data_IF_926598346489
#
_entry.id   IF_926598346489
#
_cell.length_a   1.000
_cell.length_b   1.000
_cell.length_c   1.000
_cell.angle_alpha   90.00
_cell.angle_beta   90.00
_cell.angle_gamma   90.00
#
_symmetry.space_group_name_H-M   'P 1'
#
loop_
_entity.id
_entity.type
_entity.pdbx_description
1 polymer ?
#
# COMPACT_ATOMS: atom_id res chain seq x y z
N UNK A 1 0.09 -19.91 -17.98
CA UNK A 1 -0.26 -19.89 -16.71
C UNK A 1 -1.38 -19.94 -16.63
N UNK A 2 -2.26 -19.38 -15.80
CA UNK A 2 -3.68 -19.80 -15.03
C UNK A 2 -4.85 -18.48 -16.50
N UNK A 3 -3.89 -16.89 -16.37
CA UNK A 3 -4.12 -16.36 -17.43
C UNK A 3 -4.29 -16.86 -18.39
N UNK A 4 -3.04 -17.11 -19.41
CA UNK A 4 -3.41 -17.88 -20.29
C UNK A 4 -4.66 -19.16 -20.58
N UNK A 5 -5.26 -19.82 -19.69
CA UNK A 5 -6.25 -20.46 -20.14
C UNK A 5 -7.53 -20.15 -20.04
N UNK A 6 -7.60 -18.85 -19.39
CA UNK A 6 -8.90 -18.37 -18.67
C UNK A 6 -9.12 -17.22 -20.08
N UNK A 7 -7.59 -16.53 -20.84
CA UNK A 7 -7.85 -15.93 -22.10
C UNK A 7 -8.16 -16.79 -23.47
N UNK A 8 -8.38 -17.47 -24.00
CA UNK A 8 -8.99 -18.49 -24.64
C UNK A 8 -10.20 -19.05 -24.58
N UNK A 9 -10.65 -18.70 -23.40
CA UNK A 9 -12.11 -19.52 -22.75
C UNK A 9 -13.08 -17.75 -22.80
N UNK A 10 -12.78 -16.62 -22.57
CA UNK A 10 -13.24 -15.47 -22.78
C UNK A 10 -13.53 -15.04 -23.40
N UNK A 11 -14.63 -14.43 -23.64
CA UNK A 11 -15.20 -13.22 -24.92
C UNK A 11 -14.29 -12.35 -25.19
N UNK A 12 -14.48 -11.58 -26.45
CA UNK A 12 -13.16 -10.60 -27.12
C UNK A 12 -13.59 -9.06 -26.19
N UNK A 13 -14.77 -9.36 -25.30
CA UNK A 13 -14.72 -8.18 -24.95
C UNK A 13 -14.38 -7.91 -23.26
N UNK A 14 -14.18 -9.37 -22.83
CA UNK A 14 -13.91 -9.66 -21.34
C UNK A 14 -12.68 -8.65 -20.84
N UNK A 15 -12.63 -8.02 -19.68
CA UNK A 15 -11.84 -7.42 -19.02
C UNK A 15 -12.00 -8.70 -18.50
N UNK A 16 -9.72 -8.99 -18.32
CA UNK A 16 -9.23 -9.63 -17.17
C UNK A 16 -8.76 -9.06 -16.31
N UNK A 17 -9.00 -9.36 -15.05
CA UNK A 17 -7.87 -8.68 -13.67
C UNK A 17 -7.38 -9.62 -13.32
N UNK A 18 -6.50 -9.00 -13.03
CA UNK A 18 -5.81 -9.69 -11.92
C UNK A 18 -5.49 -9.01 -10.05
N UNK A 19 -4.95 -10.20 -9.51
CA UNK A 19 -5.26 -9.60 -7.85
C UNK A 19 -3.73 -9.70 -7.91
N UNK A 20 -2.90 -9.77 -8.59
CA UNK A 20 -1.37 -10.02 -8.24
C UNK A 20 -0.61 -8.34 -7.52
N UNK A 21 -0.16 -9.13 -6.67
CA UNK A 21 0.02 -8.31 -5.61
C UNK A 21 1.53 -7.30 -5.57
N UNK A 22 2.28 -8.31 -6.53
CA UNK A 22 4.12 -7.50 -7.20
C UNK A 22 3.91 -7.98 -8.67
N UNK A 23 3.18 -8.18 -9.46
CA UNK A 23 3.59 -8.89 -10.83
C UNK A 23 3.11 -7.88 -11.64
N UNK A 24 3.91 -7.20 -12.78
CA UNK A 24 4.04 -5.85 -13.41
C UNK A 24 3.22 -6.88 -14.50
N UNK A 25 2.08 -6.02 -14.78
CA UNK A 25 0.83 -6.01 -15.82
C UNK A 25 1.30 -6.62 -17.27
N UNK A 26 2.58 -6.23 -17.87
CA UNK A 26 3.31 -6.25 -19.19
C UNK A 26 3.71 -7.77 -18.82
N UNK A 27 4.83 -7.85 -18.05
CA UNK A 27 5.38 -9.37 -18.07
C UNK A 27 4.37 -10.53 -17.95
N UNK A 28 2.57 -10.34 -16.94
CA UNK A 28 2.13 -11.39 -17.08
C UNK A 28 0.96 -11.45 -18.64
N UNK A 29 1.04 -10.53 -18.82
CA UNK A 29 -0.14 -10.08 -20.23
C UNK A 29 0.42 -10.38 -21.37
N UNK A 30 1.75 -10.33 -21.60
CA UNK A 30 2.27 -9.54 -23.11
C UNK A 30 2.37 -11.26 -23.86
N UNK A 31 1.74 -12.38 -23.72
CA UNK A 31 1.34 -13.57 -24.56
C UNK A 31 0.07 -13.85 -24.60
N UNK A 32 -0.83 -12.99 -24.01
CA UNK A 32 -2.41 -13.27 -24.25
C UNK A 32 -2.94 -12.75 -25.58
N UNK A 33 -4.02 -13.25 -26.03
CA UNK A 33 -4.61 -12.82 -27.05
C UNK A 33 -5.49 -11.77 -27.01
N UNK A 34 -5.92 -11.81 -25.74
CA UNK A 34 -7.06 -10.68 -25.49
C UNK A 34 -6.07 -9.32 -24.31
N UNK A 35 -4.64 -9.10 -24.76
CA UNK A 35 -3.49 -8.85 -23.75
C UNK A 35 -4.12 -7.30 -23.59
N UNK A 36 -4.90 -6.57 -24.44
CA UNK A 36 -5.66 -5.00 -24.52
C UNK A 36 -6.37 -5.00 -23.41
N UNK A 37 -7.45 -6.10 -22.69
CA UNK A 37 -8.47 -6.45 -21.69
C UNK A 37 -7.70 -6.56 -20.73
N UNK A 38 -6.61 -6.61 -20.73
CA UNK A 38 -6.02 -7.82 -18.97
C UNK A 38 -5.33 -5.92 -18.77
N UNK A 39 -5.80 -5.98 -17.00
CA UNK A 39 -5.19 -5.05 -16.11
C UNK A 39 -5.27 -5.46 -14.84
N UNK A 40 -3.91 -5.44 -13.77
CA UNK A 40 -3.81 -5.66 -12.62
C UNK A 40 -4.79 -4.78 -11.73
N UNK A 41 -5.66 -5.11 -10.60
CA UNK A 41 -6.25 -4.59 -9.32
C UNK A 41 -5.99 -5.47 -8.60
N UNK A 42 -4.71 -4.55 -7.78
CA UNK A 42 -4.22 -4.83 -6.64
C UNK A 42 -5.11 -4.18 -5.48
N UNK A 43 -5.66 -5.34 -4.24
CA UNK A 43 -6.95 -4.69 -3.52
C UNK A 43 -5.67 -4.83 -2.01
N UNK A 44 -6.06 -4.20 -0.85
CA UNK A 44 -5.55 -3.76 0.51
C UNK A 44 -6.07 -5.01 1.07
N UNK A 45 -5.14 -5.64 1.75
CA UNK A 45 -5.75 -6.74 2.54
C UNK A 45 -6.28 -6.12 4.18
N UNK A 46 -7.34 -6.16 4.57
CA UNK A 46 -8.27 -7.27 3.95
C UNK A 46 -9.38 -5.93 3.21
N UNK A 47 -9.58 -6.64 2.15
CA UNK A 47 -10.31 -5.82 1.07
C UNK A 47 -11.69 -5.47 1.54
N UNK A 48 -12.41 -5.61 2.55
CA UNK A 48 -13.43 -5.43 2.70
C UNK A 48 -13.59 -4.31 3.95
N UNK A 49 -12.51 -4.24 4.43
CA UNK A 49 -12.67 -2.77 5.32
C UNK A 49 -11.28 -1.85 4.85
N UNK A 50 -10.34 -1.81 4.32
CA UNK A 50 -9.58 -1.36 3.32
C UNK A 50 -10.07 -1.16 1.77
N UNK A 51 -10.47 -0.56 1.59
CA UNK A 51 -11.07 -0.23 0.06
C UNK A 51 -10.38 0.35 -1.10
N UNK A 52 -9.18 0.33 -0.67
CA UNK A 52 -8.26 1.19 -1.55
C UNK A 52 -7.88 -0.10 -2.79
N UNK A 53 -7.63 0.15 -4.26
CA UNK A 53 -7.87 -0.63 -5.04
C UNK A 53 -6.85 0.19 -6.34
N UNK A 54 -5.63 -0.85 -6.44
CA UNK A 54 -4.85 0.23 -7.61
C UNK A 54 -5.15 -0.53 -8.70
N UNK A 55 -5.36 0.52 -9.51
CA UNK A 55 -5.65 -0.39 -10.77
C UNK A 55 -4.71 0.36 -11.88
N UNK A 56 -3.60 -1.10 -12.01
CA UNK A 56 -2.56 -0.90 -13.07
C UNK A 56 -2.51 -1.03 -14.66
N UNK A 57 -2.63 -0.25 -15.49
CA UNK A 57 -2.42 -1.08 -17.12
C UNK A 57 -1.40 -1.70 -17.60
N UNK A 58 -1.27 -2.20 -18.13
CA UNK A 58 0.19 -2.53 -19.57
C UNK A 58 -0.12 -1.23 -20.35
N UNK A 59 1.02 -1.14 -20.59
CA UNK A 59 1.37 -0.36 -22.13
C UNK A 59 0.31 -0.65 -23.20
N UNK A 60 -0.11 -1.70 -23.11
CA UNK A 60 -1.19 -2.35 -24.51
C UNK A 60 -2.67 -2.20 -24.17
N UNK A 61 -2.83 -1.98 -23.13
CA UNK A 61 -3.99 -2.20 -22.19
C UNK A 61 -4.83 -1.14 -22.68
N UNK A 62 -6.18 -1.43 -23.27
CA UNK A 62 -6.85 -0.04 -23.40
C UNK A 62 -7.72 0.77 -22.87
N UNK A 63 -7.92 2.25 -23.06
CA UNK A 63 -8.10 3.12 -22.24
C UNK A 63 -9.50 3.02 -21.52
N UNK A 64 -10.56 2.20 -22.43
CA UNK A 64 -11.97 2.01 -22.01
C UNK A 64 -12.20 0.67 -21.05
N UNK A 65 -10.64 0.12 -21.00
CA UNK A 65 -10.78 -0.89 -19.93
C UNK A 65 -10.62 -0.39 -18.33
N UNK A 66 -9.55 0.59 -18.26
CA UNK A 66 -9.18 1.62 -17.31
C UNK A 66 -10.40 1.83 -16.61
N UNK A 67 -11.13 3.20 -17.70
CA UNK A 67 -12.20 3.57 -17.24
C UNK A 67 -13.43 2.86 -16.64
N UNK A 68 -13.97 1.06 -17.14
CA UNK A 68 -14.77 0.52 -17.08
C UNK A 68 -14.12 -0.25 -15.90
N UNK A 69 -13.18 -0.31 -15.46
CA UNK A 69 -12.79 -1.35 -14.07
C UNK A 69 -12.86 -0.28 -12.79
N UNK A 70 -12.34 0.86 -13.18
CA UNK A 70 -12.13 2.29 -12.15
C UNK A 70 -13.92 2.28 -12.11
N UNK A 71 -14.56 2.46 -12.44
CA UNK A 71 -16.10 2.96 -12.57
C UNK A 71 -16.56 1.55 -11.42
N UNK A 72 -16.66 0.13 -12.24
CA UNK A 72 -17.07 -0.90 -11.45
C UNK A 72 -16.27 -1.37 -10.00
N UNK A 73 -14.87 -0.66 -9.98
CA UNK A 73 -14.80 -1.24 -8.42
C UNK A 73 -15.31 0.08 -7.54
N UNK A 74 -15.46 1.49 -8.31
CA UNK A 74 -16.16 2.33 -7.28
C UNK A 74 -17.82 1.93 -7.08
N UNK A 75 -18.81 1.61 -7.83
CA UNK A 75 -19.99 1.03 -7.56
C UNK A 75 -20.16 0.06 -6.45
N UNK A 76 -18.69 -0.91 -6.32
CA UNK A 76 -19.12 -1.89 -5.35
C UNK A 76 -18.36 -1.21 -4.10
N UNK A 77 -18.41 -0.08 -3.77
CA UNK A 77 -17.70 0.94 -2.45
C UNK A 77 -16.34 0.67 -2.63
N UNK A 78 -15.63 0.20 -3.35
CA UNK A 78 -13.85 0.43 -3.23
C UNK A 78 -13.72 2.10 -3.66
N UNK A 79 -12.68 2.16 -3.52
CA UNK A 79 -11.63 3.05 -3.59
C UNK A 79 -10.92 2.79 -4.82
N UNK A 80 -10.83 2.63 -5.79
CA UNK A 80 -10.20 2.45 -6.99
C UNK A 80 -9.03 4.28 -7.20
N UNK A 81 -7.81 3.58 -7.33
CA UNK A 81 -6.84 4.96 -7.78
C UNK A 81 -6.02 4.41 -8.85
N UNK A 82 -5.82 4.90 -9.87
CA UNK A 82 -4.71 4.48 -11.32
C UNK A 82 -3.30 4.72 -11.32
N UNK A 83 -2.59 3.71 -11.51
CA UNK A 83 -0.93 3.63 -11.18
C UNK A 83 -0.90 4.09 -12.70
N UNK A 84 -0.65 5.15 -13.67
CA UNK A 84 -0.44 5.78 -14.30
C UNK A 84 0.99 4.99 -15.68
N UNK A 85 2.00 4.07 -14.32
CA UNK A 85 2.94 3.93 -15.22
C UNK A 85 3.04 2.19 -13.96
N UNK A 86 3.18 1.14 -14.51
CA UNK A 86 3.71 0.16 -13.78
C UNK A 86 5.19 0.37 -13.84
N UNK A 87 5.11 -0.16 -12.05
CA UNK A 87 6.62 -0.48 -10.95
C UNK A 87 6.37 -1.54 -10.47
N UNK A 88 7.28 -1.73 -10.47
CA UNK A 88 8.00 -3.12 -9.63
C UNK A 88 7.08 -2.47 -8.11
N UNK A 89 6.79 -3.42 -7.65
CA UNK A 89 5.79 -3.58 -6.20
C UNK A 89 4.86 -2.76 -6.22
N UNK A 90 4.52 -2.07 -7.44
CA UNK A 90 3.16 -1.00 -7.30
C UNK A 90 3.46 0.45 -6.06
N UNK A 91 2.61 0.78 -5.72
CA UNK A 91 2.63 2.51 -5.30
C UNK A 91 2.64 2.44 -3.80
N UNK A 92 1.29 1.40 -3.18
CA UNK A 92 1.02 1.30 -1.63
C UNK A 92 2.09 0.28 -1.04
N UNK A 93 2.79 -0.45 -1.62
CA UNK A 93 4.13 -1.84 -1.14
C UNK A 93 5.29 -0.32 -1.27
N UNK A 94 5.49 0.32 -1.96
CA UNK A 94 6.95 1.22 -1.92
C UNK A 94 6.59 2.17 -0.89
N UNK A 95 5.52 3.00 -0.62
CA UNK A 95 5.38 3.77 0.89
C UNK A 95 5.42 3.10 2.00
N UNK A 96 4.95 2.12 1.98
CA UNK A 96 4.89 0.83 2.82
C UNK A 96 6.33 0.19 3.46
N UNK A 97 6.91 0.28 2.14
CA UNK A 97 8.89 -0.97 2.67
C UNK A 97 9.71 0.44 2.46
N UNK A 98 9.30 1.58 2.23
CA UNK A 98 10.00 2.80 2.35
C UNK A 98 10.23 3.15 4.22
N UNK A 99 8.91 3.10 4.63
CA UNK A 99 8.42 2.91 6.51
C UNK A 99 9.38 2.18 6.90
N UNK A 100 8.84 0.60 6.65
CA UNK A 100 9.65 -0.52 7.08
C UNK A 100 11.09 -0.62 6.88
N UNK A 101 12.01 -0.29 5.88
CA UNK A 101 13.31 0.00 5.50
C UNK A 101 13.61 0.93 6.96
N UNK A 102 13.63 2.33 7.24
CA UNK A 102 13.74 3.38 8.25
C UNK A 102 13.76 2.91 9.62
N UNK A 103 11.92 2.13 9.54
CA UNK A 103 12.52 1.49 11.12
C UNK A 103 12.92 0.87 11.58
N UNK A 104 13.45 -0.48 10.40
CA UNK A 104 14.37 -1.42 10.74
C UNK A 104 15.66 -0.83 11.21
N UNK A 105 16.07 0.49 9.96
CA UNK A 105 17.65 1.39 10.49
C UNK A 105 17.30 1.85 12.09
N UNK A 106 16.42 2.16 12.28
CA UNK A 106 16.53 3.07 13.44
C UNK A 106 16.29 1.90 14.61
N UNK A 107 15.85 0.44 14.60
CA UNK A 107 15.74 -0.28 15.38
C UNK A 107 17.65 -0.97 15.67
N UNK A 108 17.82 -1.41 14.17
CA UNK A 108 19.36 -1.85 14.30
C UNK A 108 20.59 -1.11 14.83
N UNK A 109 20.33 0.32 14.38
CA UNK A 109 20.91 1.20 15.42
C UNK A 109 21.06 1.75 16.62
N UNK A 110 19.65 0.96 17.53
CA UNK A 110 19.71 1.32 18.50
C UNK A 110 18.95 2.42 19.00
N UNK A 111 18.19 3.28 17.91
CA UNK A 111 17.56 4.42 18.36
C UNK A 111 16.13 4.20 19.20
N UNK A 112 15.50 3.09 18.88
CA UNK A 112 14.01 2.75 19.32
C UNK A 112 14.08 0.90 19.64
N UNK A 113 12.98 0.70 20.58
CA UNK A 113 12.73 -0.09 20.96
C UNK A 113 11.83 -0.88 19.83
N UNK A 114 10.74 -2.49 19.25
CA UNK A 114 10.37 -2.16 18.37
C UNK A 114 8.89 -2.13 18.78
N UNK A 115 8.68 -2.04 20.69
CA UNK A 115 7.35 -1.19 21.24
C UNK A 115 7.30 0.16 20.98
N UNK A 116 7.86 0.98 20.72
CA UNK A 116 7.99 2.68 20.66
C UNK A 116 7.86 2.70 19.30
N UNK A 117 8.51 2.05 18.08
CA UNK A 117 8.73 2.61 16.90
C UNK A 117 7.04 2.16 16.61
N UNK A 118 6.63 1.10 16.73
CA UNK A 118 4.70 0.78 16.57
C UNK A 118 4.29 1.82 17.46
N UNK A 119 4.48 2.32 18.55
CA UNK A 119 3.79 3.36 18.96
C UNK A 119 3.88 4.94 18.35
N UNK A 120 5.01 5.57 17.79
CA UNK A 120 5.08 6.34 16.78
C UNK A 120 3.99 6.28 15.83
N UNK A 121 4.22 4.97 14.89
CA UNK A 121 3.26 5.14 14.19
C UNK A 121 1.95 4.79 14.39
N UNK A 122 1.59 4.21 15.35
CA UNK A 122 0.10 3.69 15.94
C UNK A 122 -0.80 5.30 16.50
N UNK A 123 -0.09 5.68 17.47
CA UNK A 123 -0.38 7.01 18.15
C UNK A 123 0.03 8.17 18.04
N UNK A 124 1.01 8.44 17.15
CA UNK A 124 1.41 9.17 15.86
C UNK A 124 0.88 9.69 15.12
N UNK A 125 2.13 9.31 13.53
CA UNK A 125 1.81 9.44 12.44
C UNK A 125 0.59 8.80 11.77
N UNK A 126 0.66 7.35 11.94
CA UNK A 126 -0.81 6.78 11.65
C UNK A 126 -2.28 7.13 12.11
N UNK A 127 -1.93 7.82 12.98
CA UNK A 127 -3.60 8.66 12.90
C UNK A 127 -4.08 9.63 12.30
N UNK A 128 -3.04 10.72 11.91
CA UNK A 128 -3.78 11.34 10.60
C UNK A 128 -3.49 10.77 9.02
N UNK A 129 -2.96 10.15 9.15
CA UNK A 129 -2.97 9.29 8.00
C UNK A 129 -4.02 7.84 7.73
N UNK A 130 -4.66 7.50 8.57
CA UNK A 130 -6.17 7.27 8.75
C UNK A 130 -7.10 8.10 7.77
N UNK A 131 -6.75 9.53 7.88
CA UNK A 131 -7.89 10.38 7.47
C UNK A 131 -7.00 11.30 6.15
N UNK A 132 -5.85 11.35 5.75
CA UNK A 132 -5.54 12.30 5.11
C UNK A 132 -4.36 11.27 4.70
N UNK A 133 -3.79 11.83 3.53
CA UNK A 133 -2.52 11.45 2.70
C UNK A 133 -1.40 12.36 3.01
N UNK A 134 -0.15 11.88 3.00
CA UNK A 134 1.09 12.26 3.42
C UNK A 134 1.27 14.52 2.55
N UNK A 135 0.99 14.02 1.55
CA UNK A 135 1.10 15.32 0.35
C UNK A 135 -0.24 16.53 1.00
N UNK A 136 -0.96 16.00 1.43
CA UNK A 136 -1.91 17.19 2.18
C UNK A 136 -1.88 17.36 3.32
N UNK A 137 -1.46 16.02 4.48
CA UNK A 137 -0.79 16.90 5.92
C UNK A 137 0.17 17.29 5.30
N UNK A 138 1.88 17.74 4.29
CA UNK A 138 2.10 18.67 4.38
C UNK A 138 1.82 19.60 4.06
N UNK A 139 0.99 19.89 2.84
CA UNK A 139 -0.01 21.24 2.63
C UNK A 139 -0.60 21.71 3.97
N UNK A 140 -1.32 21.22 4.62
CA UNK A 140 -1.62 21.60 5.77
C UNK A 140 -0.92 21.96 7.45
N UNK A 141 0.07 21.20 7.26
CA UNK A 141 1.27 21.73 8.30
C UNK A 141 1.88 23.03 8.26
N UNK A 142 1.24 23.30 7.24
CA UNK A 142 1.62 25.43 6.79
C UNK A 142 0.84 25.54 6.13
N UNK A 143 1.39 26.85 5.60
CA UNK A 143 0.87 27.81 4.70
C UNK A 143 0.56 27.10 2.87
N UNK A 144 0.35 26.07 3.27
CA UNK A 144 0.32 25.48 1.59
C UNK A 144 1.58 24.77 1.48
N UNK A 145 1.72 23.83 0.24
CA UNK A 145 2.93 23.02 -0.04
C UNK A 145 3.92 24.21 -0.36
N UNK A 146 4.06 25.62 -1.03
CA UNK A 146 5.07 26.38 -1.11
C UNK A 146 5.59 26.76 0.23
N UNK A 147 4.86 26.95 0.97
CA UNK A 147 5.27 27.57 2.59
C UNK A 147 5.98 25.99 3.04
N UNK A 148 5.19 24.84 2.68
CA UNK A 148 6.16 23.89 3.86
C UNK A 148 7.23 23.40 2.73
N UNK A 149 7.56 23.72 1.49
CA UNK A 149 9.00 23.94 0.82
C UNK A 149 10.06 24.50 1.54
N UNK A 150 9.60 25.63 1.47
CA UNK A 150 10.50 26.86 2.10
C UNK A 150 11.14 26.67 3.25
N UNK A 151 9.93 26.14 4.53
CA UNK A 151 10.82 25.77 5.63
C UNK A 151 11.02 24.83 5.56
N UNK A 152 11.12 23.29 5.13
CA UNK A 152 11.07 21.82 5.75
C UNK A 152 12.04 21.37 4.36
N UNK A 153 12.17 22.20 3.43
CA UNK A 153 13.10 21.43 2.33
C UNK A 153 14.68 20.76 2.91
N UNK A 154 15.34 21.77 3.30
CA UNK A 154 16.19 21.58 3.80
C UNK A 154 16.99 20.48 4.80
N UNK A 155 15.81 20.49 5.98
CA UNK A 155 15.36 19.50 6.97
C UNK A 155 15.33 17.72 6.45
N UNK A 156 14.24 18.03 5.38
CA UNK A 156 13.94 17.12 4.69
C UNK A 156 15.02 16.13 3.96
N UNK A 157 15.94 17.08 3.09
CA UNK A 157 16.74 16.36 2.46
C UNK A 157 17.86 16.17 3.28
N UNK A 158 18.39 16.96 4.16
CA UNK A 158 19.65 16.61 5.26
C UNK A 158 19.27 15.08 5.73
N UNK A 159 17.45 14.67 6.38
CA UNK A 159 17.49 13.76 7.19
C UNK A 159 17.50 12.49 5.97
N UNK A 160 16.52 12.60 4.34
CA UNK A 160 17.17 11.83 3.49
C UNK A 160 18.46 10.96 3.48
N UNK A 161 19.41 12.02 3.53
CA UNK A 161 21.06 11.88 2.83
C UNK A 161 21.51 11.32 3.81
N UNK A 162 20.93 10.60 5.27
CA UNK A 162 21.76 9.89 6.16
C UNK A 162 21.03 8.51 6.19
N UNK A 163 19.96 8.54 5.62
CA UNK A 163 19.68 6.99 5.30
C UNK A 163 20.76 6.17 4.99
N UNK A 164 21.96 6.23 4.42
CA UNK A 164 22.60 5.22 4.16
C UNK A 164 21.93 4.01 3.04
N UNK A 165 22.66 2.96 2.96
CA UNK A 165 22.14 2.27 2.56
C UNK A 165 21.44 1.27 2.62
N UNK A 166 20.34 0.52 1.77
CA UNK A 166 19.30 -0.71 1.90
C UNK A 166 19.76 -1.68 2.76
N UNK A 167 18.93 -2.13 3.47
CA UNK A 167 19.31 -3.07 4.01
C UNK A 167 18.51 -4.39 3.72
N UNK A 168 18.98 -5.69 4.31
CA UNK A 168 18.15 -7.04 4.20
C UNK A 168 17.98 -6.96 5.32
N UNK A 169 16.36 -7.81 5.12
CA UNK A 169 16.05 -7.74 6.52
C UNK A 169 16.36 -9.44 7.06
N UNK A 170 17.64 -9.59 7.67
CA UNK A 170 17.99 -10.87 7.32
C UNK A 170 19.02 -10.33 8.98
N UNK A 171 19.74 -12.01 9.61
CA UNK A 171 20.68 -11.71 10.38
C UNK A 171 20.07 -11.59 12.01
N UNK A 172 21.02 -11.11 13.01
CA UNK A 172 20.88 -10.93 14.20
C UNK A 172 19.79 -9.94 14.45
N UNK A 173 19.14 -8.83 13.57
CA UNK A 173 18.41 -7.64 13.71
C UNK A 173 17.31 -8.44 13.40
N UNK A 174 16.68 -9.23 12.49
CA UNK A 174 15.50 -10.08 12.06
C UNK A 174 15.28 -10.69 13.74
N UNK A 175 16.32 -11.89 14.01
CA UNK A 175 15.93 -12.67 15.40
C UNK A 175 15.60 -11.75 16.36
N UNK A 176 16.15 -10.24 17.01
CA UNK A 176 15.83 -9.70 17.70
C UNK A 176 14.59 -9.20 17.99
N UNK A 177 13.41 -8.56 16.58
CA UNK A 177 12.60 -8.23 16.16
C UNK A 177 11.58 -9.23 16.36
N UNK A 178 12.41 -10.51 15.82
CA UNK A 178 10.92 -11.70 15.65
C UNK A 178 11.05 -12.19 17.49
N UNK A 179 12.24 -11.93 18.44
CA UNK A 179 11.72 -12.21 19.37
C UNK A 179 10.95 -11.04 20.34
N UNK A 180 11.42 -9.89 19.88
CA UNK A 180 10.55 -9.20 20.72
C UNK A 180 8.83 -8.97 20.04
N UNK A 181 8.55 -9.19 19.43
CA UNK A 181 7.80 -9.05 18.88
C UNK A 181 6.89 -11.08 19.12
N UNK A 182 7.81 -11.82 19.65
CA UNK A 182 6.94 -12.92 19.92
C UNK A 182 6.56 -12.88 21.32
N UNK A 183 7.47 -12.61 21.85
CA UNK A 183 6.94 -11.77 23.61
C UNK A 183 5.71 -11.03 23.48
N UNK A 184 5.15 -10.20 22.79
CA UNK A 184 3.79 -9.80 22.83
C UNK A 184 3.08 -10.27 22.04
N UNK A 185 3.45 -11.00 21.05
CA UNK A 185 2.36 -11.78 20.08
C UNK A 185 2.83 -13.29 20.07
N UNK A 186 2.42 -14.05 20.44
CA UNK A 186 2.72 -15.68 20.52
C UNK A 186 2.41 -15.54 18.92
N UNK A 187 2.96 -16.66 18.46
CA UNK A 187 3.18 -17.17 17.09
C UNK A 187 1.64 -17.94 16.93
N UNK A 188 1.16 -18.72 17.88
CA UNK A 188 -0.11 -19.48 18.52
C UNK A 188 -1.79 -18.27 18.25
N UNK A 189 -0.58 -17.61 18.67
CA UNK A 189 -2.04 -15.96 18.71
C UNK A 189 -2.04 -15.27 17.60
N UNK A 190 -1.68 -15.48 16.35
CA UNK A 190 -1.51 -14.58 15.28
C UNK A 190 -3.30 -13.71 14.68
N UNK A 191 -3.85 -15.38 14.41
CA UNK A 191 -5.23 -15.14 14.37
C UNK A 191 -6.06 -14.18 15.43
N UNK A 192 -6.11 -14.80 16.75
CA UNK A 192 -6.71 -13.81 17.40
C UNK A 192 -6.20 -12.12 17.26
N UNK A 193 -4.86 -11.97 16.89
CA UNK A 193 -4.12 -10.52 16.72
C UNK A 193 -4.74 -9.95 15.11
N UNK A 194 -5.13 -10.75 14.31
CA UNK A 194 -5.24 -10.47 13.29
C UNK A 194 -6.88 -10.11 13.43
N UNK A 195 -7.33 -10.73 13.89
CA UNK A 195 -9.06 -10.60 14.41
C UNK A 195 -8.97 -9.34 14.52
N UNK A 196 -8.39 -9.17 16.17
CA UNK A 196 -8.16 -7.69 16.92
C UNK A 196 -7.97 -6.24 15.52
N UNK A 197 -7.40 -6.74 15.39
CA UNK A 197 -7.05 -5.60 13.64
C UNK A 197 -7.50 -5.33 13.01
N UNK A 198 -8.83 -6.75 12.30
CA UNK A 198 -9.75 -6.30 11.48
C UNK A 198 -11.43 -5.62 11.79
N UNK A 199 -11.21 -5.92 12.93
CA UNK A 199 -12.38 -5.52 13.82
C UNK A 199 -12.18 -3.40 13.68
N UNK A 200 -11.04 -3.35 14.41
CA UNK A 200 -10.44 -2.26 14.12
C UNK A 200 -9.94 -1.39 12.59
N UNK A 201 -9.93 -1.99 11.85
CA UNK A 201 -10.21 -1.22 10.15
C UNK A 201 -11.60 -1.55 9.53
N UNK A 202 -12.49 -2.32 10.06
CA UNK A 202 -14.08 -2.34 10.38
C UNK A 202 -14.80 -0.82 11.11
N UNK A 203 -14.25 -1.01 11.87
CA UNK A 203 -14.59 0.30 13.05
C UNK A 203 -14.14 1.73 12.65
N UNK A 204 -12.58 1.52 12.04
CA UNK A 204 -11.91 2.93 11.18
C UNK A 204 -12.93 3.17 9.55
N UNK A 205 -13.49 1.83 9.16
CA UNK A 205 -13.78 2.41 7.79
C UNK A 205 -15.19 2.83 8.11
N UNK A 206 -16.37 2.39 8.53
CA UNK A 206 -17.36 2.67 9.52
C UNK A 206 -17.38 4.15 10.34
N UNK A 207 -16.12 4.92 10.58
CA UNK A 207 -16.18 5.77 11.00
C UNK A 207 -15.83 6.98 10.24
N UNK A 208 -15.33 6.56 8.94
CA UNK A 208 -14.71 7.36 8.11
C UNK A 208 -16.11 7.53 6.71
N UNK A 209 -17.33 6.94 6.93
CA UNK A 209 -18.30 7.03 6.20
C UNK A 209 -19.06 7.64 6.58
N UNK A 210 -19.20 7.65 8.38
CA UNK A 210 -20.15 8.45 8.73
C UNK A 210 -19.34 10.12 8.60
N UNK A 211 -18.52 10.03 8.49
CA UNK A 211 -17.69 11.93 8.55
C UNK A 211 -18.13 12.22 7.11
N UNK A 212 -18.03 11.58 6.16
CA UNK A 212 -18.07 11.96 4.73
C UNK A 212 -19.49 12.10 4.54
N UNK A 213 -20.72 11.66 5.42
CA UNK A 213 -22.16 11.96 5.27
C UNK A 213 -22.54 13.18 5.84
N UNK A 214 -21.44 13.93 6.15
CA UNK A 214 -22.14 15.22 7.22
C UNK A 214 -21.33 16.74 6.31
#
# INVERSE_FOLDING_TARGET
>A
GVHAKIDGLCKDDAIIASAASALIPSLISQNLKHKNRFIVCHPTNPPFYAPLVEVIPAPWTDPDVVVTTNQLLAETGQVPVIVKKEIDDFVLNRIQLSIIGECWRLYEEGVMSVEDIDKVMSEGLGRRYAFMGPLETAYLNADGMYNYGDKYKEMIYRVQCTFGAPRKMEGPTLDKIQNELTSRIPLDQLNERRKWRDIRLASLQKLKNDLDKK
#
